data_IF_364039107379
#
_entry.id   IF_364039107379
#
_cell.length_a   1.000
_cell.length_b   1.000
_cell.length_c   1.000
_cell.angle_alpha   90.00
_cell.angle_beta   90.00
_cell.angle_gamma   90.00
#
_symmetry.space_group_name_H-M   'P 1'
#
loop_
_entity.id
_entity.type
_entity.pdbx_description
1 polymer ?
#
# COMPACT_ATOMS: atom_id res chain seq x y z
N UNK A 1 0.86 7.54 6.98
CA UNK A 1 -1.15 6.72 7.52
C UNK A 1 -0.59 5.16 8.23
N UNK A 2 -0.08 4.28 7.01
CA UNK A 2 0.17 2.74 7.98
C UNK A 2 0.85 2.77 8.68
N UNK A 3 2.28 3.10 9.29
CA UNK A 3 2.92 3.10 10.27
C UNK A 3 2.19 4.00 11.55
N UNK A 4 1.27 4.74 11.78
CA UNK A 4 0.45 5.31 12.65
C UNK A 4 -0.65 4.04 12.82
N UNK A 5 -1.05 3.91 11.98
CA UNK A 5 -2.11 2.69 12.05
C UNK A 5 -1.63 1.55 12.85
N UNK A 6 -0.09 1.04 12.29
CA UNK A 6 0.15 -0.54 12.93
C UNK A 6 0.80 0.43 14.57
N UNK A 7 1.05 1.71 14.98
CA UNK A 7 1.75 2.09 16.35
C UNK A 7 0.53 1.75 17.22
N UNK A 8 -0.93 2.22 16.48
CA UNK A 8 -2.00 2.26 17.05
C UNK A 8 -2.72 0.96 17.52
N UNK A 9 -3.00 0.37 16.42
CA UNK A 9 -3.51 -1.10 16.03
C UNK A 9 -2.62 -2.44 16.31
N UNK A 10 -1.44 -2.18 16.11
CA UNK A 10 -0.16 -3.51 16.24
C UNK A 10 -0.14 -3.76 14.09
N UNK A 11 0.68 -4.64 14.10
CA UNK A 11 0.89 -5.31 12.94
C UNK A 11 -0.25 -6.45 12.37
N UNK A 12 -0.94 -6.08 11.12
CA UNK A 12 -1.98 -7.04 10.92
C UNK A 12 -1.02 -8.15 10.67
N UNK A 13 -2.19 -9.48 10.40
CA UNK A 13 -1.76 -10.99 9.90
C UNK A 13 -1.14 -10.29 7.99
N UNK A 14 -2.65 -10.07 7.96
CA UNK A 14 -2.57 -9.63 6.76
C UNK A 14 -3.26 -8.48 6.07
N UNK A 15 -3.08 -8.14 4.81
CA UNK A 15 -3.99 -6.22 4.40
C UNK A 15 -4.55 -6.59 2.87
N UNK A 16 -5.62 -6.39 2.68
CA UNK A 16 -6.04 -6.36 1.33
C UNK A 16 -6.17 -4.79 0.52
N UNK A 17 -5.16 -4.52 -0.28
CA UNK A 17 -5.23 -3.86 -1.14
C UNK A 17 -5.98 -3.52 -2.30
N UNK A 18 -5.92 -2.55 -3.19
CA UNK A 18 -6.25 -2.31 -4.32
C UNK A 18 -5.36 -2.57 -5.20
N UNK A 19 -5.22 -2.50 -6.69
CA UNK A 19 -4.48 -2.16 -7.94
C UNK A 19 -4.07 -1.12 -8.21
N UNK A 20 -3.96 -0.19 -7.13
CA UNK A 20 -3.66 1.83 -7.17
C UNK A 20 -2.23 1.19 -7.48
N UNK A 21 -1.83 2.32 -8.24
CA UNK A 21 -0.68 2.32 -8.71
C UNK A 21 1.07 2.43 -7.59
N UNK A 22 0.13 2.88 -6.50
CA UNK A 22 1.13 3.10 -5.13
C UNK A 22 1.64 1.58 -4.73
N UNK A 23 0.75 0.96 -4.48
CA UNK A 23 0.56 -0.60 -4.26
C UNK A 23 1.09 -1.87 -5.03
N UNK A 24 0.95 -1.22 -6.51
CA UNK A 24 0.97 -2.49 -7.44
C UNK A 24 1.44 -1.91 -8.76
N UNK A 25 2.55 -3.15 -9.18
CA UNK A 25 2.68 -2.13 -10.70
C UNK A 25 2.03 -2.57 -11.80
N UNK A 26 1.10 -1.65 -11.90
CA UNK A 26 0.04 -1.50 -13.25
C UNK A 26 1.03 -1.27 -14.66
N UNK A 27 2.34 -1.11 -14.78
CA UNK A 27 2.70 -0.06 -15.46
C UNK A 27 3.48 -1.71 -16.82
N UNK A 28 3.15 -2.83 -16.20
CA UNK A 28 4.13 -4.23 -16.80
C UNK A 28 3.12 -5.75 -16.52
N UNK A 29 2.81 -6.06 -17.55
CA UNK A 29 2.07 -7.62 -17.63
C UNK A 29 2.99 -8.73 -17.00
N UNK A 30 3.88 -8.34 -16.36
CA UNK A 30 4.37 -8.55 -14.94
C UNK A 30 4.83 -8.00 -13.89
N UNK A 31 4.01 -7.92 -13.05
CA UNK A 31 4.33 -6.95 -12.12
C UNK A 31 5.61 -7.03 -11.12
N UNK A 32 6.12 -6.13 -11.21
CA UNK A 32 7.06 -6.31 -9.72
C UNK A 32 6.76 -5.73 -9.13
N UNK A 33 7.19 -6.32 -7.31
CA UNK A 33 6.61 -5.74 -6.03
C UNK A 33 7.00 -4.18 -5.86
N UNK A 34 6.11 -3.74 -5.40
CA UNK A 34 6.50 -2.42 -4.86
C UNK A 34 6.90 -1.67 -3.99
N UNK A 35 7.95 -0.89 -3.35
CA UNK A 35 8.70 -0.71 -2.04
C UNK A 35 8.00 -0.86 -0.79
N UNK A 36 6.36 -0.40 -1.05
CA UNK A 36 6.01 -0.62 -0.41
C UNK A 36 5.28 -2.19 0.53
N UNK A 37 4.96 -2.61 -1.19
CA UNK A 37 4.62 -4.34 -0.55
C UNK A 37 5.98 -5.19 -0.21
N UNK A 38 6.80 -4.74 -0.62
CA UNK A 38 8.44 -5.18 0.17
C UNK A 38 8.71 -5.24 1.66
N UNK A 39 8.22 -4.07 1.70
CA UNK A 39 8.19 -3.41 3.08
C UNK A 39 6.66 -4.24 4.05
N UNK A 40 5.76 -4.22 3.54
CA UNK A 40 4.91 -5.11 4.20
C UNK A 40 5.40 -6.42 4.83
N UNK A 41 5.80 -6.78 3.76
CA UNK A 41 6.34 -8.36 3.60
C UNK A 41 7.57 -8.47 4.72
N UNK A 42 8.43 -7.81 4.50
CA UNK A 42 9.68 -7.43 5.70
C UNK A 42 9.04 -7.47 7.53
N UNK A 43 7.93 -6.75 7.12
CA UNK A 43 7.31 -6.76 8.59
C UNK A 43 6.30 -7.53 9.18
N UNK A 44 6.32 -8.85 7.99
CA UNK A 44 5.74 -10.16 8.36
C UNK A 44 3.91 -9.69 8.03
N UNK A 45 3.57 -9.08 7.03
CA UNK A 45 2.44 -8.96 6.85
C UNK A 45 2.19 -9.43 5.81
N UNK A 46 1.20 -10.24 5.45
CA UNK A 46 0.72 -10.79 4.16
C UNK A 46 -0.01 -9.82 3.53
N UNK A 47 0.51 -9.57 2.38
CA UNK A 47 -0.34 -8.52 1.14
C UNK A 47 -1.03 -9.39 0.17
N UNK A 48 -2.87 -9.14 0.46
CA UNK A 48 -3.46 -9.83 -0.68
C UNK A 48 -4.08 -8.19 -1.85
N UNK A 49 -3.87 -8.85 -2.89
CA UNK A 49 -4.01 -7.58 -4.16
C UNK A 49 -5.67 -8.54 -4.16
N UNK A 50 -6.79 -7.16 -4.35
CA UNK A 50 -8.14 -7.32 -4.24
C UNK A 50 -8.59 -7.60 -5.73
N UNK A 51 -9.12 -9.16 -6.70
CA UNK A 51 -9.52 -8.78 -7.78
C UNK A 51 -9.85 -7.80 -8.57
N UNK A 52 -10.06 -7.59 -9.95
CA UNK A 52 -10.23 -6.00 -10.49
C UNK A 52 -11.75 -5.73 -10.38
N UNK A 53 -12.61 -7.25 -10.00
CA UNK A 53 -13.95 -7.20 -9.87
C UNK A 53 -14.11 -8.72 -8.73
N UNK A 54 -14.76 -8.31 -8.30
CA UNK A 54 -15.85 -8.14 -7.91
C UNK A 54 -16.46 -6.83 -6.91
N UNK A 55 -17.68 -6.69 -7.23
CA UNK A 55 -18.87 -5.18 -6.40
C UNK A 55 -18.19 -5.45 -5.32
N UNK A 56 -18.41 -6.21 -4.83
CA UNK A 56 -18.88 -7.14 -3.18
C UNK A 56 -17.76 -6.80 -2.18
N UNK A 57 -16.47 -7.02 -2.41
CA UNK A 57 -15.77 -6.65 -1.43
C UNK A 57 -15.12 -5.20 -0.94
N UNK A 58 -15.38 -4.50 -2.01
CA UNK A 58 -14.94 -2.66 -1.63
C UNK A 58 -16.46 -2.07 -1.07
N UNK A 59 -17.48 -2.67 -0.94
CA UNK A 59 -18.81 -2.20 -0.61
C UNK A 59 -19.11 -2.01 1.23
N UNK A 60 -17.89 -2.29 1.52
CA UNK A 60 -18.34 -2.16 3.06
C UNK A 60 -17.28 -1.11 3.29
N UNK A 61 -16.05 -1.10 2.99
CA UNK A 61 -15.12 -0.08 2.97
C UNK A 61 -15.59 0.96 1.97
N UNK A 62 -16.23 1.42 1.37
CA UNK A 62 -16.94 2.62 0.53
C UNK A 62 -18.08 2.77 1.34
N UNK A 63 -18.89 2.19 1.63
CA UNK A 63 -20.20 2.57 2.71
C UNK A 63 -19.58 3.30 4.17
N UNK A 64 -18.48 2.41 4.57
CA UNK A 64 -17.73 3.02 5.55
C UNK A 64 -17.58 4.35 5.46
N UNK A 65 -16.76 4.42 4.04
CA UNK A 65 -15.85 6.05 3.92
C UNK A 65 -17.34 7.01 3.85
N UNK A 66 -18.28 6.30 2.93
CA UNK A 66 -19.63 7.20 3.02
C UNK A 66 -20.52 7.68 4.17
N UNK A 67 -20.31 6.47 5.45
CA UNK A 67 -20.85 6.84 6.52
C UNK A 67 -20.01 8.14 7.20
N UNK A 68 -19.04 7.83 7.32
CA UNK A 68 -17.64 8.57 8.25
C UNK A 68 -17.95 10.05 7.48
N UNK A 69 -18.05 9.98 6.27
CA UNK A 69 -17.44 11.53 5.77
C UNK A 69 -19.06 12.07 5.92
N UNK A 70 -20.21 11.62 5.71
CA UNK A 70 -21.41 12.31 5.76
C UNK A 70 -22.09 12.63 7.74
N UNK A 71 -20.97 11.82 8.48
CA UNK A 71 -21.67 11.90 9.43
C UNK A 71 -20.54 12.61 10.20
N UNK A 72 -19.30 12.81 9.95
CA UNK A 72 -18.18 13.25 10.90
C UNK A 72 -17.78 14.89 9.82
N UNK A 73 -18.06 14.98 8.34
CA UNK A 73 -17.40 15.69 7.70
C UNK A 73 -18.74 17.03 6.71
N UNK A 74 -19.66 16.50 6.39
CA UNK A 74 -20.17 16.83 5.72
C UNK A 74 -21.54 18.10 6.84
N UNK A 75 -21.59 19.79 6.54
CA UNK A 75 -22.07 20.79 6.98
C UNK A 75 -21.30 20.73 8.22
N UNK A 76 -19.85 20.49 8.85
CA UNK A 76 -19.61 20.98 9.53
C UNK A 76 -18.16 21.51 9.07
N UNK A 77 -17.36 22.69 9.57
CA UNK A 77 -16.52 23.53 9.45
C UNK A 77 -15.33 23.01 10.66
N UNK A 78 -14.10 22.84 10.33
CA UNK A 78 -13.10 22.80 11.28
C UNK A 78 -11.70 23.98 11.22
N UNK A 79 -11.92 24.88 12.01
CA UNK A 79 -10.66 25.71 12.17
C UNK A 79 -9.43 25.13 12.30
N UNK A 80 -8.99 23.74 12.81
CA UNK A 80 -7.77 23.17 12.56
C UNK A 80 -7.67 21.70 12.10
N UNK A 81 -6.77 20.98 11.54
CA UNK A 81 -6.73 20.00 11.47
C UNK A 81 -7.37 18.85 12.67
N UNK A 82 -6.49 19.78 13.33
CA UNK A 82 -7.23 18.66 15.20
C UNK A 82 -8.33 18.19 15.27
N UNK A 83 -9.23 19.81 15.18
CA UNK A 83 -10.57 19.18 15.44
C UNK A 83 -11.15 18.45 14.38
N UNK A 84 -11.05 18.08 13.22
CA UNK A 84 -10.97 17.47 12.35
C UNK A 84 -10.91 16.04 12.75
N UNK A 85 -9.48 15.70 12.86
CA UNK A 85 -8.79 14.04 13.56
C UNK A 85 -9.89 13.95 14.62
N UNK A 86 -9.77 14.45 15.76
CA UNK A 86 -10.74 14.39 17.10
C UNK A 86 -12.16 13.89 16.79
N UNK A 87 -13.01 14.67 16.04
CA UNK A 87 -13.98 14.66 14.90
C UNK A 87 -14.40 12.68 14.53
N UNK A 88 -13.03 12.70 13.57
CA UNK A 88 -13.22 11.54 13.06
C UNK A 88 -12.55 10.19 14.20
N UNK A 89 -11.92 10.37 15.34
CA UNK A 89 -11.74 9.38 16.03
C UNK A 89 -12.97 9.19 16.63
N UNK A 90 -13.95 10.14 17.71
CA UNK A 90 -14.52 10.28 18.29
C UNK A 90 -15.84 9.20 17.23
N UNK A 91 -16.00 9.69 15.76
CA UNK A 91 -17.11 8.91 15.33
C UNK A 91 -16.36 7.57 14.83
N UNK A 92 -15.57 7.02 14.84
CA UNK A 92 -14.95 5.90 14.39
C UNK A 92 -15.09 5.11 15.56
N UNK A 93 -15.04 5.58 16.92
CA UNK A 93 -14.61 4.71 18.66
C UNK A 93 -16.63 4.38 18.18
N UNK A 94 -17.26 5.77 18.24
CA UNK A 94 -19.19 5.53 18.25
C UNK A 94 -19.28 4.65 17.52
N UNK A 95 -19.01 3.83 16.33
CA UNK A 95 -19.15 3.63 15.35
C UNK A 95 -18.81 1.94 15.08
N UNK A 96 -17.54 1.98 16.12
CA UNK A 96 -17.33 0.39 16.84
C UNK A 96 -17.49 -0.04 18.08
N UNK A 97 -17.60 0.82 18.91
CA UNK A 97 -18.30 0.46 20.42
C UNK A 97 -19.76 1.00 21.02
N UNK A 98 -20.88 1.91 19.90
CA UNK A 98 -21.64 2.05 20.19
C UNK A 98 -22.52 2.14 19.90
N UNK A 99 -22.69 1.56 17.68
CA UNK A 99 -23.29 1.65 17.53
C UNK A 99 -24.07 0.02 17.15
N UNK A 100 -25.32 -0.26 17.39
CA UNK A 100 -25.36 -1.89 16.65
C UNK A 100 -25.66 -2.04 15.32
N UNK A 101 -24.79 -3.12 15.20
CA UNK A 101 -24.66 -4.00 14.11
C UNK A 101 -26.12 -4.89 14.14
N UNK A 102 -26.77 -4.57 12.99
CA UNK A 102 -27.55 -5.89 12.38
C UNK A 102 -27.00 -7.23 12.34
N UNK A 103 -26.06 -7.24 11.35
CA UNK A 103 -25.69 -8.78 11.23
C UNK A 103 -24.35 -9.44 12.47
N UNK A 104 -24.30 -8.55 13.27
CA UNK A 104 -23.80 -8.98 14.61
C UNK A 104 -24.76 -9.31 15.64
N UNK A 105 -26.12 -9.11 15.27
CA UNK A 105 -26.74 -9.70 16.35
C UNK A 105 -27.52 -8.55 17.43
N UNK A 106 -27.41 -7.04 16.45
CA UNK A 106 -27.62 -5.70 17.30
C UNK A 106 -26.10 -5.22 18.07
N UNK A 107 -25.10 -5.99 18.02
CA UNK A 107 -24.17 -5.63 18.94
C UNK A 107 -22.80 -5.08 18.57
N UNK A 108 -22.46 -3.66 18.97
CA UNK A 108 -21.81 -2.90 17.92
C UNK A 108 -20.26 -4.16 17.88
N UNK A 109 -19.53 -3.95 16.84
CA UNK A 109 -18.47 -4.41 16.07
C UNK A 109 -17.34 -4.71 16.89
N UNK A 110 -16.75 -3.57 18.05
CA UNK A 110 -15.77 -4.09 19.26
C UNK A 110 -16.30 -5.01 20.56
N UNK A 111 -17.70 -4.93 20.34
CA UNK A 111 -18.01 -6.00 21.41
C UNK A 111 -18.45 -7.21 21.11
N UNK A 112 -18.53 -7.58 19.61
CA UNK A 112 -18.45 -8.30 19.09
C UNK A 112 -17.40 -9.28 18.99
N UNK A 113 -16.39 -8.43 18.16
CA UNK A 113 -14.94 -9.01 18.47
C UNK A 113 -13.90 -7.33 19.03
N UNK A 114 -14.08 -8.08 19.99
CA UNK A 114 -12.82 -7.48 21.25
C UNK A 114 -11.21 -8.11 21.00
N UNK A 115 -11.16 -8.86 20.18
CA UNK A 115 -9.54 -9.02 19.62
C UNK A 115 -9.30 -7.83 18.29
N UNK A 116 -10.20 -7.35 17.78
CA UNK A 116 -10.02 -6.76 16.96
C UNK A 116 -9.95 -5.49 17.10
N UNK A 117 -9.68 -5.08 18.12
CA UNK A 117 -9.23 -3.58 18.82
C UNK A 117 -7.23 -3.80 18.60
N UNK A 118 -6.77 -4.52 18.83
CA UNK A 118 -5.10 -4.58 18.49
C UNK A 118 -5.35 -6.10 18.47
N UNK A 119 -3.73 -6.21 17.17
CA UNK A 119 -3.38 -7.45 16.70
C UNK A 119 -2.68 -7.73 17.63
N UNK A 120 -2.26 -8.14 19.21
CA UNK A 120 -1.28 -8.43 19.67
C UNK A 120 0.02 -8.50 18.85
N UNK A 121 0.20 -7.86 17.84
CA UNK A 121 1.50 -7.78 17.26
C UNK A 121 2.09 -6.42 17.34
N UNK A 122 3.00 -5.91 18.29
CA UNK A 122 3.07 -4.59 18.69
C UNK A 122 3.93 -3.94 17.61
N UNK A 123 4.13 -2.76 16.78
CA UNK A 123 4.91 -2.28 15.85
C UNK A 123 5.37 -1.02 17.29
N UNK A 124 6.80 -0.59 16.38
CA UNK A 124 7.37 0.43 17.50
C UNK A 124 8.24 1.51 16.24
N UNK A 125 8.00 2.33 15.80
CA UNK A 125 8.11 3.08 14.68
C UNK A 125 10.14 3.16 14.76
N UNK A 126 10.75 3.57 16.29
CA UNK A 126 11.67 3.21 16.39
C UNK A 126 12.59 2.44 16.64
N UNK A 127 11.71 1.12 16.59
CA UNK A 127 12.43 -0.01 16.20
C UNK A 127 12.02 -0.79 15.09
N UNK A 128 11.79 -0.32 14.10
CA UNK A 128 11.09 -0.47 12.71
C UNK A 128 12.02 -1.20 12.12
N UNK A 129 13.38 -0.50 12.00
CA UNK A 129 14.71 -1.45 11.36
C UNK A 129 15.03 -2.28 11.75
N UNK A 130 15.12 -2.84 12.80
CA UNK A 130 15.03 -3.89 13.84
C UNK A 130 13.68 -5.05 13.83
N UNK A 131 12.75 -4.36 13.13
CA UNK A 131 11.54 -5.31 12.99
C UNK A 131 11.57 -5.62 11.16
N UNK A 132 12.57 -5.29 10.47
CA UNK A 132 12.80 -5.66 9.19
C UNK A 132 13.49 -7.11 9.17
N UNK A 133 12.68 -7.98 8.49
CA UNK A 133 13.36 -9.30 8.46
C UNK A 133 13.51 -9.11 6.66
N UNK A 134 14.71 -9.10 6.19
CA UNK A 134 15.03 -8.77 4.92
C UNK A 134 14.92 -10.77 4.04
N UNK A 135 14.62 -11.58 4.88
CA UNK A 135 14.70 -12.85 4.76
C UNK A 135 13.53 -13.16 3.76
N UNK A 136 12.38 -12.64 4.55
CA UNK A 136 11.08 -13.04 3.84
C UNK A 136 10.84 -12.38 2.32
N UNK A 137 11.47 -10.83 2.68
CA UNK A 137 11.66 -10.30 1.19
C UNK A 137 12.81 -11.25 -0.17
N UNK A 138 13.74 -11.95 0.39
CA UNK A 138 14.28 -12.93 0.08
C UNK A 138 13.60 -13.77 -0.58
N UNK A 139 13.07 -14.60 0.07
CA UNK A 139 11.97 -15.54 0.14
C UNK A 139 11.10 -15.62 -1.26
N UNK A 140 10.12 -14.27 -0.96
CA UNK A 140 9.28 -14.07 -1.47
C UNK A 140 10.10 -13.47 -2.79
N UNK A 141 11.13 -12.96 -3.46
CA UNK A 141 11.37 -12.53 -4.34
C UNK A 141 11.66 -13.84 -5.17
N UNK A 142 12.39 -14.82 -4.59
CA UNK A 142 12.98 -16.09 -5.03
C UNK A 142 11.52 -16.64 -6.05
N UNK A 143 10.59 -16.70 -5.42
CA UNK A 143 9.19 -17.09 -6.04
C UNK A 143 8.89 -16.84 -7.03
N UNK A 144 9.41 -15.35 -7.63
CA UNK A 144 8.98 -14.60 -8.84
C UNK A 144 9.73 -14.50 -9.83
N UNK A 145 8.37 -14.43 -11.08
CA UNK A 145 9.40 -14.46 -12.65
C UNK A 145 8.72 -13.18 -13.14
N UNK A 146 9.51 -12.44 -13.57
CA UNK A 146 9.57 -11.29 -14.57
C UNK A 146 10.21 -11.53 -15.80
N UNK A 147 8.97 -10.70 -16.84
CA UNK A 147 9.20 -10.74 -18.10
C UNK A 147 10.12 -8.96 -18.43
N UNK A 148 10.88 -8.44 -19.18
CA UNK A 148 10.94 -7.12 -19.29
C UNK A 148 11.55 -7.32 -20.85
N UNK A 149 11.04 -6.15 -21.40
CA UNK A 149 11.67 -6.13 -22.71
C UNK A 149 13.01 -5.13 -22.70
N UNK A 150 13.76 -5.48 -23.34
CA UNK A 150 15.63 -4.94 -23.11
C UNK A 150 15.63 -3.76 -24.30
N UNK A 151 15.89 -2.51 -24.23
CA UNK A 151 16.25 -1.50 -25.19
C UNK A 151 16.79 -1.65 -26.08
N UNK A 152 17.40 -1.36 -27.19
CA UNK A 152 18.19 -1.15 -28.18
C UNK A 152 19.41 -0.78 -27.61
N UNK A 153 19.89 -0.63 -26.25
CA UNK A 153 20.76 0.12 -25.95
C UNK A 153 21.30 -0.84 -24.70
N UNK A 154 20.65 -2.20 -24.81
CA UNK A 154 21.02 -3.07 -23.76
C UNK A 154 20.10 -2.58 -22.39
N UNK A 155 19.51 -1.94 -21.98
CA UNK A 155 18.73 -1.78 -20.48
C UNK A 155 17.06 -2.07 -20.59
N UNK A 156 17.23 -2.31 -19.06
CA UNK A 156 16.06 -2.74 -18.60
C UNK A 156 15.32 -2.08 -17.71
N UNK A 157 14.07 -2.04 -17.17
CA UNK A 157 13.56 -1.03 -16.17
C UNK A 157 13.44 -2.17 -15.07
N UNK A 158 13.04 -2.55 -13.63
CA UNK A 158 12.49 -3.11 -12.89
C UNK A 158 12.48 -2.60 -11.26
N UNK A 159 11.56 -2.52 -10.34
CA UNK A 159 11.14 -1.98 -9.36
C UNK A 159 11.57 -0.49 -8.73
N UNK A 160 11.25 0.12 -10.25
CA UNK A 160 11.68 1.91 -10.46
C UNK A 160 13.19 1.74 -10.17
N UNK A 161 13.92 0.33 -10.86
CA UNK A 161 16.02 0.80 -11.11
C UNK A 161 16.03 0.42 -12.98
N UNK A 162 16.73 1.23 -13.10
CA UNK A 162 17.24 0.92 -14.46
C UNK A 162 18.55 -0.19 -14.80
N UNK A 163 18.52 -1.13 -14.94
CA UNK A 163 19.87 -2.39 -15.17
C UNK A 163 20.31 -2.28 -16.89
N UNK A 164 21.61 -2.21 -17.09
CA UNK A 164 22.21 -2.50 -17.98
C UNK A 164 22.78 -3.75 -18.28
N UNK A 165 22.44 -4.50 -19.28
CA UNK A 165 22.62 -5.80 -19.25
C UNK A 165 23.83 -6.46 -21.04
N UNK A 166 23.86 -5.09 -21.35
CA UNK A 166 24.65 -5.52 -22.89
C UNK A 166 23.97 -5.71 -23.66
N UNK A 167 24.25 -4.62 -24.78
CA UNK A 167 23.88 -5.00 -26.35
C UNK A 167 23.65 -6.49 -26.98
N UNK A 168 23.79 -7.57 -26.16
CA UNK A 168 23.78 -8.86 -26.69
C UNK A 168 22.13 -9.07 -26.60
N UNK A 169 21.73 -8.70 -25.69
CA UNK A 169 20.22 -8.67 -25.25
C UNK A 169 19.25 -7.79 -25.73
N UNK A 170 19.73 -6.61 -26.81
CA UNK A 170 18.93 -5.86 -27.35
C UNK A 170 17.83 -5.99 -28.18
N UNK A 171 16.95 -5.38 -27.72
CA UNK A 171 15.58 -5.44 -28.79
C UNK A 171 14.85 -6.93 -28.37
N UNK A 172 15.54 -7.86 -27.36
CA UNK A 172 14.55 -9.19 -26.56
C UNK A 172 14.04 -8.81 -25.42
N UNK A 173 13.06 -10.15 -25.42
CA UNK A 173 12.70 -9.97 -24.04
C UNK A 173 13.28 -11.13 -23.02
N UNK A 174 13.77 -10.49 -22.09
CA UNK A 174 14.44 -11.35 -21.23
C UNK A 174 13.95 -11.96 -19.52
N UNK A 175 13.64 -13.11 -19.20
CA UNK A 175 13.44 -13.36 -18.14
C UNK A 175 14.05 -13.19 -16.71
N UNK A 176 13.64 -12.53 -15.98
CA UNK A 176 14.38 -11.79 -14.44
C UNK A 176 13.80 -12.93 -13.99
N UNK A 177 14.82 -13.94 -13.02
CA UNK A 177 14.54 -14.33 -11.87
C UNK A 177 15.42 -13.93 -10.33
N UNK A 178 15.35 -13.98 -9.36
CA UNK A 178 16.22 -13.78 -7.89
C UNK A 178 16.28 -14.73 -7.77
N UNK A 179 18.11 -15.07 -7.70
CA UNK A 179 18.68 -15.68 -6.40
C UNK A 179 18.86 -15.33 -4.70
N UNK A 180 17.97 -15.85 -4.01
CA UNK A 180 18.00 -15.48 -2.71
C UNK A 180 19.44 -15.95 -1.80
N UNK A 181 20.37 -16.51 -2.37
CA UNK A 181 21.71 -16.96 -1.85
C UNK A 181 22.67 -15.34 -2.51
N UNK A 182 22.80 -15.27 -3.66
CA UNK A 182 23.98 -14.60 -4.27
C UNK A 182 23.11 -13.05 -4.00
N UNK A 183 21.93 -13.04 -3.86
CA UNK A 183 21.43 -11.70 -3.59
C UNK A 183 21.10 -10.55 -5.14
N UNK A 184 21.13 -11.98 -6.29
CA UNK A 184 21.01 -11.18 -7.55
C UNK A 184 20.41 -11.29 -8.72
N UNK A 185 19.77 -10.54 -9.22
CA UNK A 185 18.83 -10.85 -10.08
C UNK A 185 19.56 -11.50 -11.27
N UNK A 186 19.00 -12.95 -11.77
CA UNK A 186 19.17 -13.51 -12.82
C UNK A 186 18.52 -13.54 -14.40
N UNK A 187 19.26 -13.06 -15.18
CA UNK A 187 18.65 -12.41 -16.68
C UNK A 187 19.04 -13.51 -17.80
N UNK A 188 17.58 -14.16 -18.18
CA UNK A 188 17.71 -15.19 -19.05
C UNK A 188 16.94 -14.50 -20.50
N UNK A 189 18.17 -14.73 -21.38
CA UNK A 189 17.40 -14.38 -23.02
C UNK A 189 16.30 -15.22 -23.34
N UNK A 190 15.84 -15.37 -24.03
CA UNK A 190 14.46 -15.82 -24.96
C UNK A 190 14.62 -16.79 -25.25
N UNK A 191 15.89 -17.22 -26.05
CA UNK A 191 16.07 -18.22 -26.41
C UNK A 191 16.85 -19.14 -25.28
N UNK A 192 17.25 -18.60 -24.02
CA UNK A 192 17.67 -19.60 -22.90
C UNK A 192 19.32 -19.78 -23.29
N UNK A 193 19.97 -19.15 -24.37
CA UNK A 193 21.73 -19.44 -24.38
C UNK A 193 22.43 -18.46 -23.70
N UNK A 194 21.78 -17.44 -23.51
CA UNK A 194 22.52 -16.35 -22.32
C UNK A 194 22.09 -16.03 -21.37
N UNK A 195 22.71 -16.09 -20.22
CA UNK A 195 22.58 -15.55 -18.69
C UNK A 195 23.45 -14.33 -18.36
N UNK A 196 22.80 -13.62 -17.72
CA UNK A 196 23.73 -12.27 -16.61
C UNK A 196 23.49 -11.92 -15.79
N UNK A 197 24.00 -12.16 -14.44
CA UNK A 197 23.72 -11.61 -13.33
C UNK A 197 23.95 -10.55 -12.78
N UNK A 198 23.36 -9.95 -12.18
CA UNK A 198 23.17 -8.64 -11.79
C UNK A 198 22.72 -8.11 -10.23
N UNK A 199 23.76 -6.97 -9.55
CA UNK A 199 23.08 -6.90 -8.26
C UNK A 199 21.91 -6.21 -8.16
N UNK A 200 21.00 -7.33 -6.91
CA UNK A 200 19.75 -6.31 -7.30
C UNK A 200 19.62 -5.05 -6.68
N UNK A 201 18.96 -3.60 -6.84
CA UNK A 201 19.20 -2.44 -5.98
C UNK A 201 17.49 -2.05 -5.68
N UNK A 202 17.99 -1.12 -4.70
CA UNK A 202 16.44 -0.97 -3.39
C UNK A 202 16.18 -1.94 -2.58
N UNK A 203 16.66 -2.74 -2.44
CA UNK A 203 16.70 -3.88 -1.55
C UNK A 203 17.23 -3.50 -0.09
N UNK A 204 18.11 -2.84 0.44
CA UNK A 204 18.40 -1.88 1.42
C UNK A 204 17.24 -2.36 2.64
N UNK A 205 17.77 -2.22 3.60
CA UNK A 205 16.42 -1.26 4.99
C UNK A 205 16.43 -0.63 4.80
N UNK A 206 17.00 0.62 4.51
CA UNK A 206 16.72 2.06 4.39
C UNK A 206 16.36 2.39 3.59
N UNK A 207 16.34 1.46 2.70
CA UNK A 207 15.33 2.07 0.94
C UNK A 207 13.92 1.36 1.33
N UNK A 208 13.81 0.08 2.05
CA UNK A 208 12.29 -0.09 2.07
C UNK A 208 11.63 0.61 3.05
N UNK A 209 12.31 1.19 4.37
CA UNK A 209 11.77 2.27 5.06
C UNK A 209 11.24 3.67 4.60
N UNK A 210 12.19 4.02 3.17
CA UNK A 210 12.30 5.52 2.93
C UNK A 210 12.68 6.55 3.96
N UNK A 211 12.93 7.30 3.40
CA UNK A 211 13.14 8.52 4.12
C UNK A 211 11.45 8.86 5.18
N UNK A 212 11.60 8.98 6.55
CA UNK A 212 10.77 9.21 7.07
C UNK A 212 10.71 11.07 7.08
N UNK A 213 9.42 11.66 6.30
CA UNK A 213 9.88 13.40 6.16
C UNK A 213 9.67 13.76 7.60
N UNK A 214 10.71 14.74 8.10
CA UNK A 214 10.26 15.34 9.31
C UNK A 214 9.26 15.82 9.41
N UNK A 215 8.06 15.88 8.62
CA UNK A 215 6.79 16.19 8.62
C UNK A 215 6.14 15.60 9.32
N UNK A 216 6.31 14.50 9.14
CA UNK A 216 6.03 13.15 10.41
C UNK A 216 5.89 13.16 11.15
N UNK A 217 6.97 13.63 11.99
CA UNK A 217 7.70 14.16 13.57
C UNK A 217 6.88 15.24 13.94
N UNK A 218 5.81 16.28 13.54
CA UNK A 218 5.21 17.08 13.89
C UNK A 218 3.88 16.44 14.01
N UNK A 219 3.21 16.91 15.04
CA UNK A 219 2.19 15.76 15.67
C UNK A 219 0.74 16.62 14.87
N UNK A 220 1.09 17.98 14.34
CA UNK A 220 0.28 18.77 13.89
C UNK A 220 0.56 19.57 12.52
N UNK A 221 0.86 18.79 11.61
CA UNK A 221 1.06 18.98 10.57
C UNK A 221 0.48 17.69 9.48
N UNK A 222 -0.89 18.79 9.12
CA UNK A 222 -1.64 18.62 8.08
C UNK A 222 -1.30 19.39 6.80
N UNK A 223 -1.02 18.28 6.01
CA UNK A 223 -0.77 18.93 4.69
C UNK A 223 -2.04 19.92 4.47
N UNK A 224 -1.92 21.01 4.26
CA UNK A 224 -2.96 21.94 4.03
C UNK A 224 -3.38 21.62 2.58
N UNK A 225 -5.02 20.99 2.50
CA UNK A 225 -5.36 20.45 1.19
C UNK A 225 -5.18 21.51 0.25
N UNK A 226 -4.54 20.84 -0.81
CA UNK A 226 -3.73 22.41 -2.06
C UNK A 226 -5.49 23.33 -2.45
N UNK A 227 -6.65 22.72 -2.07
CA UNK A 227 -8.04 23.38 -2.00
C UNK A 227 -8.65 24.05 -0.79
N UNK A 228 -8.95 24.83 -0.72
CA UNK A 228 -10.22 25.25 0.10
C UNK A 228 -11.53 24.49 0.48
N UNK A 229 -11.85 24.76 1.16
CA UNK A 229 -12.61 23.83 1.87
C UNK A 229 -14.44 24.03 0.78
N UNK A 230 -14.08 25.12 0.08
CA UNK A 230 -14.91 25.32 -0.70
C UNK A 230 -14.97 25.16 -2.42
N UNK A 231 -13.67 25.15 -2.74
CA UNK A 231 -13.10 24.13 -3.75
C UNK A 231 -13.54 22.39 -3.82
N UNK A 232 -12.95 22.07 -2.59
CA UNK A 232 -13.46 20.58 -2.13
C UNK A 232 -15.10 20.56 -2.27
N UNK A 233 -15.48 21.02 -1.95
CA UNK A 233 -17.14 20.87 -2.11
C UNK A 233 -17.80 20.88 -3.47
N UNK A 234 -17.22 22.45 -4.02
CA UNK A 234 -17.66 21.73 -5.48
C UNK A 234 -17.16 20.95 -6.48
N UNK A 235 -15.92 20.25 -6.10
CA UNK A 235 -15.38 19.28 -6.46
C UNK A 235 -15.76 17.47 -6.56
N UNK A 236 -16.74 17.76 -4.79
CA UNK A 236 -17.42 16.91 -4.86
C UNK A 236 -18.96 17.02 -5.35
N UNK A 237 -19.46 17.94 -4.97
CA UNK A 237 -20.87 17.86 -5.92
C UNK A 237 -20.84 18.07 -7.29
N UNK A 238 -19.45 18.23 -8.00
CA UNK A 238 -20.14 18.12 -9.62
C UNK A 238 -19.83 16.62 -9.75
N UNK A 239 -19.38 15.88 -9.18
CA UNK A 239 -19.59 14.62 -9.20
C UNK A 239 -20.92 13.20 -9.16
N UNK A 240 -21.80 14.45 -8.45
CA UNK A 240 -22.86 13.70 -8.05
C UNK A 240 -23.60 14.30 -9.49
N UNK A 241 -23.63 15.21 -10.07
CA UNK A 241 -24.46 15.58 -11.07
C UNK A 241 -23.89 14.73 -12.40
N UNK A 242 -23.25 13.81 -12.39
CA UNK A 242 -22.77 12.69 -14.45
C UNK A 242 -23.16 12.01 -13.71
N UNK A 243 -24.32 11.26 -12.43
CA UNK A 243 -25.24 10.01 -12.68
C UNK A 243 -26.60 10.17 -12.56
N UNK A 244 -26.97 11.01 -13.69
CA UNK A 244 -28.21 10.86 -14.68
C UNK A 244 -28.62 11.54 -15.51
N UNK A 245 -28.37 10.46 -16.49
CA UNK A 245 -29.44 10.56 -17.51
C UNK A 245 -28.86 9.05 -18.50
N UNK A 246 -29.74 8.29 -19.13
CA UNK A 246 -30.75 7.59 -19.73
C UNK A 246 -30.76 6.00 -19.40
#
# INVERSE_FOLDING_TARGET
>A
ILRRAFAHYGLPERISLDHDSVFYDNASASPYPTTLHLWLIALGVVVRFIKKRPPAEHSFIERMHQTIVQQAIVGQEFPVGEALQQRLTDRVDFLNLHLPCRTLGGQPPLVAYPQAQHSARPYRLEREKEMLDMQRVYAYLAQGRWFRQVSSQGQFSLGAHRYGIGRDFADQTVEITFDSLTRELICLSEDGKQETRLPVRGLAKSNLMGELSPLLSLPAYQLALPFSLSAWREMMMCNDLTGTTL
#
